data_IF_777992242150
#
_entry.id   IF_777992242150
#
_cell.length_a   1.000
_cell.length_b   1.000
_cell.length_c   1.000
_cell.angle_alpha   90.00
_cell.angle_beta   90.00
_cell.angle_gamma   90.00
#
_symmetry.space_group_name_H-M   'P 1'
#
loop_
_entity.id
_entity.type
_entity.pdbx_description
1 polymer ?
#
# COMPACT_ATOMS: atom_id res chain seq x y z
N UNK A 1 -2.24 -32.23 1.16
CA UNK A 1 -3.83 -31.20 1.58
C UNK A 1 -3.74 -30.16 1.75
N UNK A 2 -2.73 -29.51 1.02
CA UNK A 2 -2.36 -27.85 1.23
C UNK A 2 -3.13 -27.04 0.62
N UNK A 3 -4.43 -27.16 -0.61
CA UNK A 3 -4.74 -26.15 -1.68
C UNK A 3 -5.44 -25.20 -1.11
N UNK A 4 -6.04 -24.85 0.20
CA UNK A 4 -6.71 -23.94 0.58
C UNK A 4 -5.61 -23.09 1.21
N UNK A 5 -4.70 -23.66 2.05
CA UNK A 5 -3.87 -22.94 2.31
C UNK A 5 -3.31 -22.09 1.63
N UNK A 6 -2.95 -22.52 0.57
CA UNK A 6 -1.80 -21.73 -0.69
C UNK A 6 -2.84 -20.60 -1.23
N UNK A 7 -4.59 -20.91 -1.61
CA UNK A 7 -4.92 -20.10 -2.07
C UNK A 7 -5.00 -18.76 -1.20
N UNK A 8 -5.05 -19.20 -0.07
CA UNK A 8 -5.20 -18.03 0.76
C UNK A 8 -4.09 -16.88 0.92
N UNK A 9 -2.63 -17.63 0.50
CA UNK A 9 -1.53 -17.14 0.85
C UNK A 9 -1.47 -16.47 -0.75
N UNK A 10 -1.59 -16.91 -1.56
CA UNK A 10 -1.34 -15.98 -2.98
C UNK A 10 -2.67 -14.81 -3.34
N UNK A 11 -3.94 -14.64 -2.82
CA UNK A 11 -5.12 -14.09 -3.02
C UNK A 11 -4.53 -12.73 -1.95
N UNK A 12 -4.09 -13.23 -0.87
CA UNK A 12 -3.56 -11.93 0.24
C UNK A 12 -2.35 -11.25 -0.42
N UNK A 13 -1.56 -12.60 -0.91
CA UNK A 13 -0.45 -11.23 -1.55
C UNK A 13 -0.68 -10.64 -2.72
N UNK A 14 -0.92 -11.02 -3.53
CA UNK A 14 -1.69 -10.41 -4.65
C UNK A 14 -2.64 -9.22 -4.17
N UNK A 15 -3.32 -8.98 -3.43
CA UNK A 15 -4.25 -7.82 -2.73
C UNK A 15 -3.24 -6.95 -2.27
N UNK A 16 -2.15 -7.38 -1.63
CA UNK A 16 -1.17 -6.51 -1.32
C UNK A 16 -0.60 -5.62 -2.25
N UNK A 17 -0.04 -6.53 -3.43
CA UNK A 17 0.42 -5.93 -4.54
C UNK A 17 -0.33 -4.71 -4.78
N UNK A 18 -2.00 -5.06 -5.12
CA UNK A 18 -2.60 -3.96 -5.67
C UNK A 18 -2.98 -2.75 -4.87
N UNK A 19 -2.57 -2.95 -3.43
CA UNK A 19 -2.98 -2.04 -2.85
C UNK A 19 -1.64 -1.26 -2.82
N UNK A 20 -0.66 -1.86 -2.96
CA UNK A 20 0.98 -1.02 -3.50
C UNK A 20 0.56 -0.57 -4.57
N UNK A 21 -0.02 -0.98 -5.58
CA UNK A 21 -0.09 0.15 -6.78
C UNK A 21 -0.78 1.40 -6.78
N UNK A 22 -1.85 0.71 -5.70
CA UNK A 22 -2.48 2.13 -5.56
C UNK A 22 -2.05 3.32 -5.11
N UNK A 23 -1.37 2.68 -3.75
CA UNK A 23 -0.31 3.73 -3.32
C UNK A 23 0.65 4.27 -3.98
N UNK A 24 1.07 3.72 -5.12
CA UNK A 24 2.15 3.92 -5.36
C UNK A 24 1.68 5.21 -6.76
N UNK A 25 0.51 5.09 -7.59
CA UNK A 25 -0.34 6.06 -7.98
C UNK A 25 -0.58 7.04 -6.91
N UNK A 26 -1.55 7.31 -6.02
CA UNK A 26 -1.61 8.04 -5.29
C UNK A 26 -0.38 9.26 -5.03
N UNK A 27 0.55 8.68 -4.55
CA UNK A 27 2.15 9.43 -4.47
C UNK A 27 2.32 9.63 -5.97
N UNK A 28 2.12 9.22 -6.86
CA UNK A 28 2.45 10.01 -8.62
C UNK A 28 1.56 10.88 -8.63
N UNK A 29 -0.24 10.76 -8.05
CA UNK A 29 -0.87 11.94 -7.96
C UNK A 29 -0.48 13.26 -7.08
N UNK A 30 0.22 12.76 -6.04
CA UNK A 30 0.08 14.08 -4.99
C UNK A 30 1.30 15.17 -5.90
N UNK A 31 2.12 14.65 -6.51
CA UNK A 31 3.40 15.40 -6.76
C UNK A 31 2.38 16.54 -8.04
N UNK A 32 1.25 16.73 -8.33
CA UNK A 32 0.61 17.24 -9.09
C UNK A 32 -0.75 17.76 -8.12
N UNK A 33 -0.29 19.25 -7.73
CA UNK A 33 -0.76 19.93 -7.20
C UNK A 33 -2.21 20.84 -8.09
N UNK A 34 -2.55 20.32 -9.29
CA UNK A 34 -3.73 20.31 -10.03
C UNK A 34 -4.92 19.64 -9.43
N UNK A 35 -4.41 18.40 -8.97
CA UNK A 35 -5.64 17.58 -8.91
C UNK A 35 -6.65 17.75 -7.75
N UNK A 36 -7.47 18.09 -7.90
CA UNK A 36 -8.67 18.18 -6.80
C UNK A 36 -9.22 16.04 -6.21
N UNK A 37 -8.68 16.39 -4.61
CA UNK A 37 -9.41 14.69 -4.13
C UNK A 37 -10.27 14.70 -3.76
N UNK A 38 -10.77 16.25 -4.17
CA UNK A 38 -12.77 15.81 -3.26
C UNK A 38 -13.58 14.79 -4.24
N UNK A 39 -12.91 15.33 -5.88
CA UNK A 39 -13.59 14.13 -7.05
C UNK A 39 -13.83 13.42 -7.41
N UNK A 40 -14.22 12.61 -7.67
CA UNK A 40 -14.07 11.50 -8.63
C UNK A 40 -13.23 11.03 -9.32
N UNK A 41 -12.38 9.97 -9.76
CA UNK A 41 -12.22 9.00 -9.39
C UNK A 41 -11.19 8.98 -7.78
N UNK A 42 -10.48 10.35 -7.70
CA UNK A 42 -9.91 10.70 -6.64
C UNK A 42 -10.25 10.65 -5.04
N UNK A 43 -11.27 11.06 -4.75
CA UNK A 43 -11.92 11.15 -3.69
C UNK A 43 -11.73 9.62 -3.46
N UNK A 44 -11.70 8.63 -3.80
CA UNK A 44 -12.37 6.90 -3.76
C UNK A 44 -10.25 6.85 -3.22
N UNK A 45 -9.82 7.12 -4.14
CA UNK A 45 -8.39 6.60 -3.73
C UNK A 45 -8.12 7.57 -2.53
N UNK A 46 -8.37 8.84 -2.06
CA UNK A 46 -7.78 9.44 -1.10
C UNK A 46 -8.52 8.29 0.20
N UNK A 47 -9.72 8.07 0.22
CA UNK A 47 -10.92 6.90 1.21
C UNK A 47 -10.02 5.79 1.20
N UNK A 48 -9.51 5.40 0.66
CA UNK A 48 -8.54 3.64 0.73
C UNK A 48 -7.37 4.37 1.29
N UNK A 49 -6.66 4.92 1.09
CA UNK A 49 -5.33 5.60 1.11
C UNK A 49 -4.73 6.24 2.24
N UNK A 50 -5.94 7.76 2.78
CA UNK A 50 -5.32 8.09 3.43
C UNK A 50 -5.46 7.14 5.05
N UNK A 51 -6.24 6.39 5.52
CA UNK A 51 -6.37 5.80 6.43
C UNK A 51 -4.92 5.31 6.88
N UNK A 52 -4.57 4.47 5.80
CA UNK A 52 -2.86 4.34 5.82
C UNK A 52 -1.84 5.18 5.94
N UNK A 53 -1.75 6.09 4.84
CA UNK A 53 -1.59 7.64 5.04
C UNK A 53 -1.26 8.19 6.65
N UNK A 54 -2.36 8.37 6.92
CA UNK A 54 -2.57 9.48 8.14
C UNK A 54 -1.80 8.57 9.47
N UNK A 55 -1.33 7.33 9.68
CA UNK A 55 -0.67 6.09 10.77
C UNK A 55 0.42 6.62 10.14
N UNK A 56 1.19 7.45 9.28
CA UNK A 56 2.63 7.76 9.00
C UNK A 56 2.70 9.63 9.04
N UNK A 57 1.63 10.26 8.89
CA UNK A 57 1.21 11.41 8.69
C UNK A 57 1.43 11.99 10.04
N UNK A 58 1.22 11.10 10.80
CA UNK A 58 1.99 11.99 12.53
C UNK A 58 3.11 12.24 13.00
N UNK A 59 3.94 11.20 11.98
CA UNK A 59 5.52 11.36 12.24
C UNK A 59 6.22 12.01 11.29
N UNK A 60 5.62 12.31 10.05
CA UNK A 60 6.21 13.36 8.96
C UNK A 60 4.54 14.80 8.65
N UNK A 61 4.70 15.55 9.02
CA UNK A 61 3.86 16.57 8.77
C UNK A 61 3.90 16.79 7.15
N UNK A 62 3.40 16.89 5.97
CA UNK A 62 3.31 17.19 4.77
C UNK A 62 3.77 18.41 4.35
N UNK A 63 4.94 18.51 3.88
CA UNK A 63 5.81 19.71 3.63
C UNK A 63 5.95 20.63 2.46
N UNK A 64 5.08 21.31 2.48
CA UNK A 64 5.39 22.21 0.74
C UNK A 64 3.96 21.32 0.10
N UNK A 65 2.48 20.66 0.50
CA UNK A 65 1.82 20.20 -0.51
C UNK A 65 2.55 18.70 -1.06
N UNK A 66 3.49 18.48 -0.99
CA UNK A 66 3.88 16.93 -1.26
C UNK A 66 4.37 16.37 -0.26
N UNK A 67 3.17 14.78 -0.10
CA UNK A 67 3.45 13.86 0.88
C UNK A 67 4.54 12.94 1.11
N UNK A 68 6.45 13.44 1.59
CA UNK A 68 7.43 12.76 0.93
C UNK A 68 7.06 11.96 2.61
N UNK A 69 6.26 11.71 3.28
CA UNK A 69 5.57 10.53 4.45
C UNK A 69 4.98 9.52 3.38
N UNK A 70 4.64 9.47 2.03
CA UNK A 70 3.74 8.43 1.07
C UNK A 70 4.93 7.56 0.52
N UNK A 71 6.43 8.36 0.76
CA UNK A 71 7.35 7.53 -0.04
C UNK A 71 8.01 6.62 1.05
N UNK A 72 7.70 6.77 2.17
CA UNK A 72 8.66 6.34 3.00
C UNK A 72 7.05 4.86 3.58
N UNK A 73 5.74 5.45 3.34
CA UNK A 73 4.87 4.67 3.40
C UNK A 73 4.93 3.50 2.23
N UNK A 74 5.50 3.86 1.05
CA UNK A 74 5.62 2.54 0.29
C UNK A 74 7.18 1.76 0.68
N UNK A 75 8.08 2.29 0.88
CA UNK A 75 9.42 1.56 1.28
C UNK A 75 8.79 0.80 2.31
N UNK A 76 7.88 1.19 3.44
CA UNK A 76 7.51 -0.03 4.57
C UNK A 76 6.25 -0.85 4.27
N UNK A 77 5.63 -0.65 2.97
CA UNK A 77 4.67 -1.27 2.72
C UNK A 77 5.30 -2.75 1.76
N UNK A 78 6.57 -2.38 1.07
CA UNK A 78 6.86 -3.06 0.28
C UNK A 78 8.35 -3.85 0.67
N UNK A 79 8.43 -3.50 1.96
CA UNK A 79 9.63 -4.72 2.72
C UNK A 79 8.45 -5.17 3.62
N UNK A 80 7.15 -4.84 4.07
CA UNK A 80 6.50 -5.81 4.43
C UNK A 80 5.80 -6.68 3.95
N UNK A 81 5.38 -6.12 2.17
CA UNK A 81 5.52 -7.39 1.89
C UNK A 81 6.08 -8.61 1.28
N UNK A 82 7.41 -7.95 0.89
CA UNK A 82 8.40 -9.05 0.84
C UNK A 82 8.51 -10.13 2.02
N UNK A 83 8.88 -9.58 3.08
CA UNK A 83 8.45 -10.49 4.29
C UNK A 83 7.42 -10.98 4.71
N UNK A 84 5.81 -10.58 4.50
CA UNK A 84 5.00 -11.36 4.80
C UNK A 84 4.96 -12.90 3.50
N UNK A 85 5.42 -12.31 2.16
CA UNK A 85 5.26 -13.17 0.76
C UNK A 85 6.70 -14.34 1.15
N UNK A 86 7.77 -14.25 1.89
CA UNK A 86 9.03 -14.96 2.15
C UNK A 86 8.06 -15.94 3.46
N UNK A 87 7.53 -15.68 4.30
CA UNK A 87 6.97 -15.98 5.16
C UNK A 87 6.62 -17.05 5.11
N UNK A 88 5.30 -16.58 4.33
CA UNK A 88 3.90 -17.41 3.38
C UNK A 88 4.94 -18.55 2.81
N UNK A 89 5.15 -18.43 2.07
CA UNK A 89 6.34 -18.97 1.18
C UNK A 89 7.00 -20.31 1.79
N UNK A 90 7.99 -19.72 2.79
CA UNK A 90 8.55 -20.49 3.65
C UNK A 90 7.30 -22.13 4.51
N UNK A 91 6.21 -21.46 4.92
CA UNK A 91 4.93 -22.54 5.42
C UNK A 91 4.84 -23.16 4.07
N UNK A 92 4.45 -23.05 2.91
CA UNK A 92 4.60 -23.44 1.93
C UNK A 92 5.25 -25.38 1.61
N UNK A 93 6.45 -24.43 2.17
CA UNK A 93 7.40 -26.22 1.94
C UNK A 93 7.65 -26.81 3.02
N UNK A 94 6.79 -26.30 4.27
CA UNK A 94 6.86 -27.38 5.66
C UNK A 94 5.79 -28.07 6.04
N UNK A 95 4.51 -27.46 5.05
CA UNK A 95 2.94 -28.54 5.20
C UNK A 95 2.77 -28.93 3.94
#
# INVERSE_FOLDING_TARGET
MAFPFGLLASTLAQFLNIYMLILFVRILLSWFPTINWYDPPFSILSQLTDPYLNLFRSFIPPLGGIDFSAIIAIFALQFGSQVIIALLGSMQQVF
#
